data_IF_474748604027
#
_entry.id   IF_474748604027
#
_cell.length_a   1.000
_cell.length_b   1.000
_cell.length_c   1.000
_cell.angle_alpha   90.00
_cell.angle_beta   90.00
_cell.angle_gamma   90.00
#
_symmetry.space_group_name_H-M   'P 1'
#
loop_
_entity.id
_entity.type
_entity.pdbx_description
1 polymer ?
#
# COMPACT_ATOMS: atom_id res chain seq x y z
N UNK A 1 2.86 6.47 16.64
CA UNK A 1 3.02 7.20 15.35
C UNK A 1 2.58 5.73 14.63
N UNK A 2 1.38 5.66 14.07
CA UNK A 2 0.50 4.63 13.28
C UNK A 2 0.73 4.40 11.92
N UNK A 3 1.50 3.18 11.35
CA UNK A 3 2.10 2.82 10.23
C UNK A 3 0.77 2.38 9.46
N UNK A 4 0.22 3.08 8.38
CA UNK A 4 -0.63 2.52 7.30
C UNK A 4 0.14 2.00 6.30
N UNK A 5 -0.08 0.91 5.85
CA UNK A 5 0.62 0.51 4.36
C UNK A 5 -0.73 -0.05 3.42
N UNK A 6 -0.58 0.69 2.18
CA UNK A 6 -1.72 -0.09 1.17
C UNK A 6 -1.00 -0.45 -0.11
N UNK A 7 -1.35 -1.73 -1.16
CA UNK A 7 -1.24 -2.77 -1.37
C UNK A 7 -2.22 -2.87 -2.49
N UNK A 8 -1.74 -2.52 -3.95
CA UNK A 8 -2.51 -2.80 -4.35
C UNK A 8 -2.88 -4.15 -5.06
N UNK A 9 -3.43 -5.08 -4.54
CA UNK A 9 -3.65 -6.80 -5.50
C UNK A 9 -4.49 -6.92 -6.29
N UNK A 10 -5.19 -6.10 -7.12
CA UNK A 10 -5.30 -6.70 -9.00
C UNK A 10 -4.81 -5.16 -9.74
N UNK A 11 -3.87 -5.54 -9.85
CA UNK A 11 -2.79 -5.26 -11.17
C UNK A 11 -3.06 -5.11 -12.53
N UNK A 12 -3.37 -3.96 -13.24
CA UNK A 12 -3.58 -4.34 -14.73
C UNK A 12 -2.44 -4.37 -15.60
N UNK A 13 -1.37 -3.19 -15.33
CA UNK A 13 -0.38 -3.23 -15.81
C UNK A 13 0.56 -4.44 -15.89
N UNK A 14 1.28 -4.50 -17.04
CA UNK A 14 1.99 -5.31 -17.63
C UNK A 14 4.05 -5.31 -17.79
N UNK A 15 4.07 -6.28 -17.58
CA UNK A 15 5.54 -6.24 -17.38
C UNK A 15 6.62 -7.54 -18.26
N UNK A 16 7.38 -7.46 -18.32
CA UNK A 16 8.22 -8.44 -18.85
C UNK A 16 9.64 -8.93 -18.37
N UNK A 17 9.62 -10.55 -18.59
CA UNK A 17 10.95 -11.27 -17.86
C UNK A 17 11.75 -11.87 -18.93
N UNK A 18 12.86 -11.16 -19.13
CA UNK A 18 13.55 -11.96 -20.24
C UNK A 18 14.88 -12.62 -19.71
N UNK A 19 15.91 -13.44 -20.18
CA UNK A 19 17.09 -14.15 -19.48
C UNK A 19 17.95 -12.98 -19.87
N UNK A 20 18.88 -12.79 -18.76
CA UNK A 20 20.17 -11.41 -18.91
C UNK A 20 20.84 -12.18 -19.70
N UNK A 21 21.24 -13.79 -19.46
CA UNK A 21 22.31 -14.50 -20.58
C UNK A 21 21.63 -15.82 -21.16
N UNK A 22 22.63 -16.83 -21.40
CA UNK A 22 22.58 -18.14 -21.61
C UNK A 22 22.75 -19.03 -20.05
N UNK A 23 23.02 -18.10 -19.27
CA UNK A 23 23.54 -18.65 -17.74
C UNK A 23 22.53 -18.71 -16.94
N UNK A 24 22.05 -20.09 -17.02
CA UNK A 24 21.14 -19.97 -15.99
C UNK A 24 21.17 -19.68 -14.65
N UNK A 25 21.97 -19.62 -14.37
CA UNK A 25 22.20 -19.43 -12.67
C UNK A 25 22.34 -17.65 -12.45
N UNK A 26 22.62 -16.77 -14.27
CA UNK A 26 22.49 -15.50 -14.02
C UNK A 26 20.86 -15.15 -13.75
N UNK A 27 20.60 -13.98 -12.56
CA UNK A 27 19.64 -13.55 -12.31
C UNK A 27 18.43 -12.87 -13.83
N UNK A 28 17.23 -13.14 -14.01
CA UNK A 28 16.78 -12.88 -15.11
C UNK A 28 16.80 -11.44 -15.13
N UNK A 29 16.22 -10.69 -16.20
CA UNK A 29 15.84 -8.91 -16.50
C UNK A 29 14.59 -9.11 -16.11
N UNK A 30 14.05 -8.04 -15.35
CA UNK A 30 12.38 -8.19 -14.88
C UNK A 30 12.06 -6.37 -14.81
N UNK A 31 11.21 -6.37 -15.62
CA UNK A 31 10.88 -5.06 -15.94
C UNK A 31 9.14 -5.17 -15.72
N UNK A 32 8.49 -5.04 -14.43
CA UNK A 32 7.61 -4.47 -13.88
C UNK A 32 6.19 -4.15 -14.25
N UNK A 33 6.88 -2.68 -15.17
CA UNK A 33 5.96 -1.80 -15.86
C UNK A 33 5.17 -0.91 -14.86
N UNK A 34 5.30 -1.59 -13.29
CA UNK A 34 4.82 -0.59 -12.67
C UNK A 34 3.92 0.74 -12.62
N UNK A 35 2.42 0.81 -12.62
CA UNK A 35 2.16 2.52 -12.46
C UNK A 35 1.92 2.95 -13.76
N UNK A 36 2.01 1.67 -14.60
CA UNK A 36 1.98 1.97 -16.35
C UNK A 36 0.63 2.39 -16.61
N UNK A 37 -0.53 1.23 -16.41
CA UNK A 37 -2.17 1.61 -16.56
C UNK A 37 -2.61 2.63 -15.43
N UNK A 38 -3.33 3.27 -16.20
CA UNK A 38 -4.58 4.46 -15.13
C UNK A 38 -5.24 3.77 -14.27
N UNK A 39 -6.14 2.52 -14.53
CA UNK A 39 -6.44 2.01 -14.15
C UNK A 39 -6.06 1.64 -12.84
N UNK A 40 -4.29 0.96 -12.77
CA UNK A 40 -3.84 0.88 -10.95
C UNK A 40 -3.69 2.39 -10.34
N UNK A 41 -3.02 3.25 -11.06
CA UNK A 41 -2.94 4.62 -10.65
C UNK A 41 -4.39 4.98 -9.95
N UNK A 42 -5.11 4.99 -10.13
CA UNK A 42 -6.45 5.75 -9.89
C UNK A 42 -7.16 4.41 -8.92
N UNK A 43 -6.52 2.71 -9.02
CA UNK A 43 -7.14 2.09 -7.42
C UNK A 43 -5.76 2.72 -6.69
N UNK A 44 -4.58 2.73 -6.81
CA UNK A 44 -4.20 2.52 -5.74
C UNK A 44 -4.25 4.09 -4.82
N UNK A 45 -4.54 5.67 -5.72
CA UNK A 45 -4.67 6.36 -5.46
C UNK A 45 -5.80 6.49 -4.03
N UNK A 46 -6.68 6.00 -4.44
CA UNK A 46 -8.12 5.75 -3.71
C UNK A 46 -8.00 5.61 -2.80
N UNK A 47 -6.94 3.83 -2.46
CA UNK A 47 -6.68 3.46 -1.43
C UNK A 47 -6.37 4.19 -0.25
N UNK A 48 -5.38 4.90 -0.92
CA UNK A 48 -4.08 5.83 0.00
C UNK A 48 -5.33 6.90 0.52
N UNK A 49 -6.10 7.54 -0.08
CA UNK A 49 -7.26 8.90 0.26
C UNK A 49 -8.10 7.98 1.34
N UNK A 50 -8.73 6.85 1.38
CA UNK A 50 -9.37 6.25 2.39
C UNK A 50 -8.77 5.99 3.30
N UNK A 51 -7.17 4.94 2.96
CA UNK A 51 -7.18 5.05 4.52
C UNK A 51 -6.24 6.06 5.44
N UNK A 52 -6.28 7.40 4.87
CA UNK A 52 -5.95 8.60 5.31
C UNK A 52 -7.65 9.65 6.27
N UNK A 53 -7.86 8.90 5.46
CA UNK A 53 -9.98 9.13 6.29
C UNK A 53 -9.97 8.30 7.29
N UNK A 54 -9.87 7.33 7.40
CA UNK A 54 -9.50 5.82 8.57
C UNK A 54 -8.88 6.44 9.51
N UNK A 55 -7.62 6.89 9.13
CA UNK A 55 -6.86 7.64 10.14
C UNK A 55 -7.11 9.23 11.07
N UNK A 56 -7.52 9.80 9.91
CA UNK A 56 -8.54 11.07 10.74
C UNK A 56 -9.27 10.97 11.14
N UNK A 57 -10.32 10.02 11.15
CA UNK A 57 -11.29 9.29 11.94
C UNK A 57 -10.82 8.71 13.50
N UNK A 58 -9.93 8.02 13.13
CA UNK A 58 -9.39 7.87 14.33
C UNK A 58 -8.49 8.33 15.60
N UNK A 59 -8.05 9.48 15.22
CA UNK A 59 -7.56 10.55 15.51
C UNK A 59 -8.45 11.42 16.27
N UNK A 60 -9.81 11.91 15.40
CA UNK A 60 -10.52 12.36 15.91
C UNK A 60 -11.95 12.02 16.58
N UNK A 61 -12.01 10.84 17.38
CA UNK A 61 -12.50 10.13 18.32
C UNK A 61 -12.09 10.57 19.51
N UNK A 62 -12.50 10.79 20.53
CA UNK A 62 -12.00 11.00 21.87
C UNK A 62 -11.66 9.93 22.55
N UNK A 63 -10.63 9.76 23.41
CA UNK A 63 -10.39 8.58 24.12
C UNK A 63 -11.07 8.62 25.05
N UNK A 64 -12.22 7.89 24.69
CA UNK A 64 -13.18 6.99 25.61
C UNK A 64 -12.86 6.20 26.34
N UNK A 65 -12.22 6.09 28.01
CA UNK A 65 -11.99 5.25 28.74
C UNK A 65 -10.91 5.41 29.39
N UNK A 66 -10.20 6.02 29.62
CA UNK A 66 -9.34 6.35 31.06
C UNK A 66 -10.44 6.97 32.11
N UNK A 67 -10.59 5.60 32.30
CA UNK A 67 -11.22 6.02 34.16
C UNK A 67 -10.02 6.56 34.83
N UNK A 68 -10.38 7.50 35.69
CA UNK A 68 -9.44 8.39 36.28
C UNK A 68 -8.85 7.50 37.65
N UNK A 69 -7.76 6.82 37.48
CA UNK A 69 -7.45 6.32 39.00
C UNK A 69 -7.59 7.17 40.08
N UNK A 70 -7.63 8.27 40.03
CA UNK A 70 -7.55 9.40 41.97
C UNK A 70 -9.47 9.33 42.07
N UNK A 71 -10.37 8.95 40.96
CA UNK A 71 -11.68 8.33 41.49
C UNK A 71 -12.39 7.35 42.58
N UNK A 72 -11.19 6.46 42.72
CA UNK A 72 -11.45 5.52 43.66
C UNK A 72 -10.56 5.82 44.99
#
# INVERSE_FOLDING_TARGET
MSLSTVVLVSVDSRGTITLKSSNPFDKPKVDPKYLTSEKDKNSLTWGLKTSLDILKDMYSRPSEGYVNIADY
#
